data_IF_583506869415
#
_entry.id   IF_583506869415
#
_cell.length_a   1.000
_cell.length_b   1.000
_cell.length_c   1.000
_cell.angle_alpha   90.00
_cell.angle_beta   90.00
_cell.angle_gamma   90.00
#
_symmetry.space_group_name_H-M   'P 1'
#
loop_
_entity.id
_entity.type
_entity.pdbx_description
1 polymer ?
#
# COMPACT_ATOMS: atom_id res chain seq x y z
N UNK A 1 -47.28 72.27 29.37
CA UNK A 1 -47.30 72.77 30.18
C UNK A 1 -45.41 72.29 31.27
N UNK A 2 -44.59 73.13 31.06
CA UNK A 2 -43.44 73.01 32.38
C UNK A 2 -43.54 71.89 33.06
N UNK A 3 -42.58 71.17 33.99
CA UNK A 3 -41.05 71.42 33.55
C UNK A 3 -40.23 70.40 34.62
N UNK A 4 -38.95 70.06 34.61
CA UNK A 4 -37.94 69.12 34.10
C UNK A 4 -37.23 68.77 35.36
N UNK A 5 -35.91 68.08 35.01
CA UNK A 5 -34.86 67.47 36.47
C UNK A 5 -34.84 66.11 36.64
N UNK A 6 -33.73 65.24 35.95
CA UNK A 6 -31.94 65.83 35.96
C UNK A 6 -31.72 64.49 35.43
N UNK A 7 -30.38 65.29 34.69
CA UNK A 7 -29.21 64.21 34.28
C UNK A 7 -28.58 64.19 35.29
N UNK A 8 -28.29 63.26 35.55
CA UNK A 8 -27.00 62.07 35.82
C UNK A 8 -25.89 61.56 35.13
N UNK A 9 -25.14 61.90 34.46
CA UNK A 9 -23.48 60.99 34.27
C UNK A 9 -23.21 59.97 34.56
N UNK A 10 -23.49 58.80 33.94
CA UNK A 10 -22.71 57.77 34.17
C UNK A 10 -21.27 57.53 33.50
N UNK A 11 -20.50 57.10 34.13
CA UNK A 11 -18.89 57.19 33.45
C UNK A 11 -18.82 55.76 33.37
N UNK A 12 -18.95 55.37 31.87
CA UNK A 12 -18.72 53.86 31.77
C UNK A 12 -17.32 53.55 31.60
N UNK A 13 -16.67 52.69 32.31
CA UNK A 13 -15.32 52.57 32.01
C UNK A 13 -15.23 51.17 31.22
N UNK A 14 -14.65 51.61 29.54
CA UNK A 14 -14.58 50.45 28.71
C UNK A 14 -13.16 49.41 29.47
N UNK A 15 -13.41 48.25 29.80
CA UNK A 15 -12.39 47.27 30.18
C UNK A 15 -11.97 46.55 28.74
N UNK A 16 -10.62 46.95 28.49
CA UNK A 16 -10.04 46.94 26.86
C UNK A 16 -9.60 45.18 27.73
N UNK A 17 -10.20 44.30 26.65
CA UNK A 17 -9.93 42.34 26.41
C UNK A 17 -8.36 43.03 25.96
N UNK A 18 -7.53 42.46 26.26
CA UNK A 18 -6.31 42.31 26.16
C UNK A 18 -6.05 41.08 25.46
N UNK A 19 -6.35 40.54 24.18
CA UNK A 19 -6.09 39.09 23.81
C UNK A 19 -4.64 39.15 23.67
N UNK A 20 -3.98 38.40 24.21
CA UNK A 20 -2.50 38.00 24.45
C UNK A 20 -2.79 36.94 23.39
N UNK A 21 -2.42 37.27 21.96
CA UNK A 21 -2.13 35.95 21.16
C UNK A 21 -0.56 35.23 21.25
N UNK A 22 -1.32 34.15 21.74
CA UNK A 22 -0.44 32.78 21.99
C UNK A 22 0.46 32.88 20.80
N UNK A 23 1.73 32.73 20.43
CA UNK A 23 2.27 32.32 19.01
C UNK A 23 1.86 30.33 18.82
N UNK A 24 1.44 30.06 18.05
CA UNK A 24 0.86 29.00 17.72
C UNK A 24 2.21 27.93 17.68
N UNK A 25 2.46 27.00 18.33
CA UNK A 25 3.78 26.50 18.41
C UNK A 25 3.12 25.04 18.11
N UNK A 26 2.32 25.05 16.73
CA UNK A 26 1.75 23.74 15.96
C UNK A 26 2.88 22.84 15.50
N UNK A 27 3.74 23.42 14.95
CA UNK A 27 4.73 23.04 13.90
C UNK A 27 6.05 21.75 14.56
N UNK A 28 6.03 22.57 16.26
CA UNK A 28 7.56 22.06 17.19
C UNK A 28 6.50 20.78 17.71
N UNK A 29 5.52 20.42 18.33
CA UNK A 29 4.58 19.73 18.81
C UNK A 29 4.30 18.29 17.96
N UNK A 30 4.01 18.64 16.57
CA UNK A 30 3.84 17.69 16.25
C UNK A 30 5.16 16.60 15.62
N UNK A 31 6.10 17.76 15.37
CA UNK A 31 7.48 16.80 15.30
C UNK A 31 8.19 16.18 16.50
N UNK A 32 7.84 16.81 17.95
CA UNK A 32 8.03 16.22 19.28
C UNK A 32 7.04 15.03 19.10
N UNK A 33 5.87 14.93 18.92
CA UNK A 33 4.90 14.21 19.03
C UNK A 33 5.08 12.74 18.30
N UNK A 34 5.51 12.79 16.77
CA UNK A 34 6.32 12.13 16.10
C UNK A 34 7.63 11.15 16.72
N UNK A 35 8.38 12.31 17.15
CA UNK A 35 9.70 11.25 17.52
C UNK A 35 9.86 10.54 18.82
N UNK A 36 8.61 10.69 19.84
CA UNK A 36 8.24 10.13 20.57
C UNK A 36 7.01 8.94 20.49
N UNK A 37 6.44 8.82 19.72
CA UNK A 37 5.63 7.96 19.29
C UNK A 37 6.30 6.24 18.91
N UNK A 38 6.01 5.74 20.05
CA UNK A 38 7.03 4.08 19.90
C UNK A 38 6.27 3.44 18.16
N UNK A 39 7.45 2.95 18.06
CA UNK A 39 7.52 2.61 16.63
C UNK A 39 6.88 1.35 16.80
N UNK A 40 6.00 0.88 16.07
CA UNK A 40 4.62 -0.29 15.50
C UNK A 40 5.89 -1.36 16.01
N UNK A 41 5.58 -2.46 16.49
CA UNK A 41 6.04 -3.59 16.23
C UNK A 41 5.81 -4.28 14.69
N UNK A 42 4.66 -4.41 13.85
CA UNK A 42 4.50 -4.75 12.45
C UNK A 42 4.77 -3.43 11.49
N UNK A 43 5.44 -3.21 10.83
CA UNK A 43 5.96 -2.39 9.41
C UNK A 43 5.27 -3.08 8.29
N UNK A 44 3.99 -2.51 7.66
CA UNK A 44 3.67 -3.00 6.50
C UNK A 44 4.83 -2.55 4.75
N UNK A 45 4.93 -3.34 4.02
CA UNK A 45 5.64 -3.04 2.97
C UNK A 45 5.27 -2.50 2.01
N UNK A 46 3.84 -2.56 1.73
CA UNK A 46 2.95 -2.13 0.67
C UNK A 46 2.09 -1.34 0.66
N UNK A 47 1.24 -2.10 1.67
CA UNK A 47 -0.53 -1.84 2.22
C UNK A 47 -0.88 -2.49 3.73
N UNK A 48 -1.15 -1.79 4.48
CA UNK A 48 -1.61 -1.79 5.62
C UNK A 48 -2.41 -2.98 5.38
N UNK A 49 -2.09 -4.29 5.98
CA UNK A 49 -3.08 -5.69 6.39
C UNK A 49 -2.60 -6.20 5.04
N UNK A 50 -1.93 -5.88 3.89
CA UNK A 50 -1.52 -7.25 2.86
C UNK A 50 -0.16 -7.42 3.40
N UNK A 51 0.82 -6.52 3.32
CA UNK A 51 2.11 -7.48 3.64
C UNK A 51 2.78 -7.17 4.82
N UNK A 52 3.19 -8.01 6.10
CA UNK A 52 3.60 -7.58 6.69
C UNK A 52 4.96 -8.03 7.20
N UNK A 53 5.51 -7.32 8.43
CA UNK A 53 7.11 -7.43 8.49
C UNK A 53 7.21 -7.26 9.92
N UNK A 54 7.68 -8.72 10.64
CA UNK A 54 7.51 -8.45 12.26
C UNK A 54 9.29 -7.18 12.62
N UNK A 55 9.24 -6.87 13.58
CA UNK A 55 10.10 -5.76 13.73
C UNK A 55 11.08 -7.37 14.61
N UNK A 56 12.16 -7.19 14.61
CA UNK A 56 13.27 -8.23 15.10
C UNK A 56 14.69 -7.42 15.38
N UNK A 57 15.80 -8.06 16.05
CA UNK A 57 16.64 -7.56 15.90
C UNK A 57 17.72 -8.48 15.16
N UNK A 58 18.41 -8.07 14.29
CA UNK A 58 19.36 -9.38 13.53
C UNK A 58 20.57 -9.58 14.49
N UNK A 59 21.04 -8.07 15.15
CA UNK A 59 21.94 -8.35 15.85
C UNK A 59 22.13 -7.13 16.97
N UNK A 60 22.24 -6.93 18.34
CA UNK A 60 22.04 -6.22 18.87
C UNK A 60 22.01 -4.97 18.70
N UNK A 61 21.01 -3.87 18.79
CA UNK A 61 20.65 -2.87 18.22
C UNK A 61 20.69 -2.67 16.75
N UNK A 62 20.50 -3.56 15.79
CA UNK A 62 20.38 -3.26 14.48
C UNK A 62 18.84 -4.25 14.51
N UNK A 63 18.18 -3.53 13.87
CA UNK A 63 16.76 -3.85 13.60
C UNK A 63 16.63 -4.51 12.29
N UNK A 64 15.96 -5.91 11.86
CA UNK A 64 15.48 -5.88 10.60
C UNK A 64 15.02 -5.16 9.32
N UNK A 65 14.26 -4.37 10.17
CA UNK A 65 13.10 -3.67 9.76
C UNK A 65 13.00 -1.98 10.73
N UNK A 66 12.82 -0.73 10.05
CA UNK A 66 12.42 0.57 10.27
C UNK A 66 11.24 0.61 9.87
N UNK A 67 10.19 0.56 10.87
CA UNK A 67 8.76 1.21 10.65
C UNK A 67 8.77 2.58 10.63
N UNK A 68 7.94 3.45 9.91
CA UNK A 68 7.18 4.75 10.20
C UNK A 68 6.80 4.99 11.34
N UNK A 69 6.52 5.96 12.18
CA UNK A 69 5.74 5.84 13.37
C UNK A 69 4.40 7.12 13.34
N UNK A 70 4.74 7.59 11.62
CA UNK A 70 3.61 8.41 11.19
C UNK A 70 2.59 6.97 10.49
N UNK A 71 3.05 6.35 9.83
CA UNK A 71 2.18 5.67 8.69
C UNK A 71 2.30 4.13 9.03
N UNK A 72 3.26 3.40 9.63
CA UNK A 72 3.54 1.84 9.86
C UNK A 72 3.98 1.25 8.85
N UNK A 73 4.50 2.21 7.99
CA UNK A 73 5.10 1.73 6.22
C UNK A 73 6.53 1.30 6.56
N UNK A 74 7.14 0.44 5.92
CA UNK A 74 8.62 0.81 6.06
C UNK A 74 9.68 1.47 5.52
N UNK A 75 10.23 2.01 6.15
CA UNK A 75 11.52 3.27 5.66
C UNK A 75 13.01 2.77 5.43
N UNK A 76 12.63 1.40 5.97
CA UNK A 76 14.17 1.07 5.69
C UNK A 76 14.46 -0.60 5.82
N UNK A 77 14.75 -1.54 5.03
CA UNK A 77 15.19 -3.27 5.33
C UNK A 77 16.96 -2.97 5.63
N UNK A 78 17.18 -3.57 7.05
CA UNK A 78 17.91 -4.18 6.74
C UNK A 78 19.07 -5.41 5.80
N UNK A 79 17.88 -6.42 5.32
CA UNK A 79 17.95 -7.17 4.29
C UNK A 79 16.93 -7.17 3.59
N UNK A 80 16.55 -6.43 2.49
CA UNK A 80 15.79 -5.97 1.40
C UNK A 80 14.66 -7.78 0.85
N UNK A 81 15.90 -8.27 0.65
CA UNK A 81 15.37 -9.87 0.07
C UNK A 81 15.25 -11.03 1.11
N UNK A 82 15.11 -10.76 2.15
CA UNK A 82 15.19 -11.29 3.45
C UNK A 82 14.46 -13.07 3.33
N UNK A 83 13.16 -12.96 3.78
CA UNK A 83 12.20 -14.45 2.71
C UNK A 83 11.62 -14.26 1.67
N UNK A 84 12.72 -13.93 0.71
CA UNK A 84 12.02 -14.11 -0.75
C UNK A 84 12.35 -15.19 -1.49
N UNK A 85 11.44 -15.34 -2.24
CA UNK A 85 11.59 -16.75 -3.15
C UNK A 85 12.00 -16.45 -4.75
N UNK A 86 12.42 -17.31 -5.36
CA UNK A 86 13.11 -16.85 -6.94
C UNK A 86 11.47 -17.17 -7.52
N UNK A 87 11.41 -15.61 -8.58
CA UNK A 87 10.03 -15.59 -9.67
C UNK A 87 10.22 -17.01 -10.47
N UNK A 88 10.56 -18.01 -10.21
CA UNK A 88 10.94 -18.80 -11.34
C UNK A 88 10.86 -18.39 -12.84
N UNK A 89 11.33 -19.23 -14.04
CA UNK A 89 10.83 -18.87 -15.17
C UNK A 89 9.89 -17.78 -15.61
N UNK A 90 10.15 -16.61 -16.11
CA UNK A 90 9.50 -15.66 -16.47
C UNK A 90 9.66 -15.91 -18.37
N UNK A 91 8.28 -16.30 -18.63
CA UNK A 91 8.37 -16.56 -20.43
C UNK A 91 8.19 -15.11 -20.78
N UNK A 92 8.61 -13.95 -20.92
CA UNK A 92 9.09 -12.81 -20.95
C UNK A 92 10.53 -12.59 -20.89
N UNK A 93 11.06 -12.39 -22.06
CA UNK A 93 12.90 -12.01 -21.79
C UNK A 93 13.42 -10.40 -21.47
N UNK A 94 13.46 -10.22 -20.04
CA UNK A 94 14.29 -9.11 -19.79
C UNK A 94 15.41 -9.73 -19.43
N UNK A 95 16.20 -8.40 -19.64
CA UNK A 95 17.91 -8.05 -18.98
C UNK A 95 17.84 -8.66 -17.58
N UNK A 96 17.11 -9.67 -16.74
CA UNK A 96 17.15 -10.16 -15.56
C UNK A 96 16.76 -11.61 -15.40
N UNK A 97 17.21 -12.28 -16.50
CA UNK A 97 16.39 -13.61 -16.83
C UNK A 97 16.31 -14.89 -16.14
N UNK A 98 17.59 -14.79 -14.95
CA UNK A 98 18.11 -16.17 -14.28
C UNK A 98 18.19 -15.46 -12.56
N UNK A 99 18.05 -16.41 -11.58
CA UNK A 99 17.67 -16.43 -10.23
C UNK A 99 18.08 -15.31 -9.22
N UNK A 100 18.09 -13.68 -10.16
CA UNK A 100 18.10 -12.35 -9.28
C UNK A 100 16.95 -12.01 -8.77
N UNK A 101 15.91 -12.05 -10.23
CA UNK A 101 14.39 -11.94 -9.49
C UNK A 101 13.75 -12.55 -8.68
N UNK A 102 13.61 -12.11 -7.61
CA UNK A 102 12.75 -12.53 -6.61
C UNK A 102 11.38 -11.78 -6.47
N UNK A 103 10.46 -12.54 -5.26
CA UNK A 103 9.52 -11.58 -4.70
C UNK A 103 8.89 -12.48 -3.03
N UNK A 104 8.52 -11.80 -2.46
CA UNK A 104 7.79 -11.90 -1.46
C UNK A 104 7.23 -13.28 -1.73
N UNK A 105 6.78 -14.56 -1.00
CA UNK A 105 5.44 -15.23 -0.44
C UNK A 105 4.68 -14.57 0.13
N UNK A 106 3.08 -14.66 -1.09
CA UNK A 106 2.06 -14.14 -0.54
C UNK A 106 0.82 -14.95 0.46
N UNK A 107 1.33 -16.75 0.00
CA UNK A 107 0.18 -17.23 0.71
C UNK A 107 0.54 -17.23 3.09
N UNK A 108 1.68 -16.74 3.08
CA UNK A 108 1.75 -16.51 4.43
C UNK A 108 1.51 -15.13 5.12
N UNK A 109 1.42 -14.38 3.79
CA UNK A 109 0.36 -12.92 4.73
C UNK A 109 -0.99 -13.26 4.58
N UNK A 110 -1.90 -14.09 3.70
CA UNK A 110 -3.47 -13.92 3.38
C UNK A 110 -3.70 -14.25 4.66
N UNK A 111 -4.92 -13.50 5.38
CA UNK A 111 -5.28 -13.47 6.77
C UNK A 111 -6.10 -15.01 6.75
N UNK A 112 -6.66 -15.15 5.64
CA UNK A 112 -7.78 -16.21 5.88
C UNK A 112 -7.08 -17.80 4.80
N UNK A 113 -5.61 -17.66 4.70
CA UNK A 113 -5.26 -19.28 4.62
C UNK A 113 -4.94 -20.33 5.53
N UNK A 114 -6.47 -20.85 5.73
CA UNK A 114 -6.06 -22.13 6.05
C UNK A 114 -6.04 -22.91 4.47
N UNK A 115 -5.19 -24.04 4.22
CA UNK A 115 -5.34 -24.53 3.42
C UNK A 115 -6.97 -24.86 2.96
N UNK A 116 -7.35 -25.38 1.70
CA UNK A 116 -8.83 -25.74 1.56
C UNK A 116 -8.76 -27.10 2.08
N UNK A 117 -7.73 -28.20 1.64
CA UNK A 117 -7.49 -29.41 2.54
C UNK A 117 -7.88 -29.54 3.71
N UNK A 118 -7.00 -28.40 4.52
CA UNK A 118 -8.02 -28.65 6.22
C UNK A 118 -9.19 -28.58 6.18
N UNK A 119 -9.97 -28.50 5.93
CA UNK A 119 -11.69 -28.48 6.00
C UNK A 119 -12.32 -29.16 4.78
N UNK A 120 -11.74 -29.31 3.62
CA UNK A 120 -12.10 -30.57 2.72
C UNK A 120 -10.88 -31.65 2.90
N UNK A 121 -11.43 -32.75 2.87
CA UNK A 121 -10.71 -34.29 3.01
C UNK A 121 -9.95 -34.36 1.67
N UNK A 122 -9.20 -33.60 1.15
CA UNK A 122 -8.53 -34.11 -0.64
C UNK A 122 -10.16 -33.76 -1.82
N UNK A 123 -11.35 -33.75 -0.83
CA UNK A 123 -12.46 -34.23 -1.98
C UNK A 123 -13.24 -32.35 -1.75
N UNK A 124 -12.24 -31.35 -2.60
CA UNK A 124 -12.96 -29.95 -3.16
C UNK A 124 -14.12 -29.88 -3.69
N UNK A 125 -15.36 -30.95 -4.06
CA UNK A 125 -16.15 -31.22 -4.89
C UNK A 125 -17.68 -31.66 -4.40
N UNK A 126 -18.64 -30.96 -5.28
CA UNK A 126 -18.66 -31.46 -6.44
C UNK A 126 -17.97 -29.99 -7.08
N UNK A 127 -17.10 -30.85 -8.60
CA UNK A 127 -16.28 -29.91 -9.35
C UNK A 127 -17.84 -29.39 -10.73
N UNK A 128 -17.67 -28.05 -10.09
CA UNK A 128 -18.47 -27.17 -10.73
C UNK A 128 -18.22 -27.25 -11.92
N UNK A 129 -19.42 -28.13 -12.12
CA UNK A 129 -20.02 -28.11 -14.03
C UNK A 129 -20.18 -26.46 -15.05
N UNK A 130 -20.06 -25.42 -14.28
CA UNK A 130 -20.44 -24.62 -15.08
C UNK A 130 -19.51 -23.59 -14.66
N UNK A 131 -18.91 -22.32 -15.19
CA UNK A 131 -18.06 -21.40 -14.82
C UNK A 131 -18.91 -19.75 -14.00
N UNK A 132 -19.98 -20.39 -14.42
CA UNK A 132 -21.33 -19.17 -14.22
C UNK A 132 -20.77 -18.64 -12.55
N UNK A 133 -21.23 -17.33 -12.30
CA UNK A 133 -21.34 -17.42 -11.12
C UNK A 133 -23.08 -18.27 -10.48
N UNK A 134 -22.84 -18.46 -8.88
CA UNK A 134 -23.43 -19.45 -8.35
C UNK A 134 -23.60 -18.82 -6.97
N UNK A 135 -25.26 -18.47 -6.07
CA UNK A 135 -24.79 -18.50 -5.10
C UNK A 135 -24.15 -19.13 -3.92
N UNK A 136 -23.39 -18.80 -2.97
CA UNK A 136 -22.31 -19.61 -2.19
C UNK A 136 -22.99 -20.15 -0.84
N UNK A 137 -22.77 -21.68 -0.58
CA UNK A 137 -23.25 -22.00 0.65
C UNK A 137 -22.05 -21.83 1.78
N UNK A 138 -20.96 -21.61 1.26
CA UNK A 138 -19.72 -21.18 2.59
C UNK A 138 -18.61 -20.32 2.00
N UNK A 139 -17.85 -20.09 2.98
CA UNK A 139 -16.54 -19.26 2.07
C UNK A 139 -17.51 -17.35 2.04
N UNK A 140 -18.46 -17.55 2.43
CA UNK A 140 -18.93 -15.72 2.55
C UNK A 140 -17.87 -14.94 3.34
N UNK A 141 -17.23 -15.60 4.46
CA UNK A 141 -16.99 -14.76 5.45
C UNK A 141 -15.40 -14.44 5.44
N UNK A 142 -14.51 -15.48 4.01
CA UNK A 142 -13.57 -15.42 3.97
C UNK A 142 -12.78 -14.50 3.00
N UNK A 143 -14.18 -13.86 2.01
CA UNK A 143 -14.03 -12.88 0.81
C UNK A 143 -15.08 -12.17 1.18
N UNK A 144 -14.86 -11.05 1.71
CA UNK A 144 -15.70 -9.76 1.84
C UNK A 144 -16.57 -9.73 0.58
N UNK A 145 -18.12 -9.38 1.12
CA UNK A 145 -18.48 -9.28 -0.47
C UNK A 145 -18.40 -10.44 -1.74
N UNK A 146 -18.09 -11.86 -1.40
CA UNK A 146 -17.73 -12.98 -2.47
C UNK A 146 -18.68 -12.90 -3.55
N UNK A 147 -20.27 -12.47 -2.95
CA UNK A 147 -21.28 -12.67 -4.11
C UNK A 147 -21.12 -11.35 -5.40
N UNK A 148 -19.93 -10.28 -4.83
CA UNK A 148 -20.32 -8.99 -5.64
C UNK A 148 -18.72 -8.75 -5.89
N UNK A 149 -18.05 -9.72 -6.62
CA UNK A 149 -16.70 -9.19 -7.18
C UNK A 149 -16.54 -8.79 -8.32
N UNK A 150 -16.15 -7.43 -7.81
CA UNK A 150 -15.96 -5.84 -8.46
C UNK A 150 -14.58 -6.46 -9.45
N UNK A 151 -14.43 -7.34 -10.22
CA UNK A 151 -13.23 -7.54 -11.30
C UNK A 151 -14.09 -7.92 -13.08
N UNK A 152 -13.48 -7.24 -13.90
CA UNK A 152 -13.91 -7.53 -15.07
C UNK A 152 -15.27 -7.03 -15.09
N UNK A 153 -16.06 -6.11 -14.53
CA UNK A 153 -17.59 -5.93 -14.94
C UNK A 153 -18.46 -6.66 -14.33
N UNK A 154 -18.08 -7.48 -13.52
CA UNK A 154 -18.96 -8.72 -13.42
C UNK A 154 -18.53 -9.92 -14.07
N UNK A 155 -17.74 -9.59 -15.37
CA UNK A 155 -17.25 -11.03 -16.19
C UNK A 155 -16.65 -12.04 -15.53
N UNK A 156 -16.32 -11.76 -14.45
CA UNK A 156 -14.88 -12.39 -13.52
C UNK A 156 -15.76 -13.35 -12.51
N UNK A 157 -15.60 -14.48 -12.13
CA UNK A 157 -15.77 -15.36 -10.91
C UNK A 157 -14.65 -16.19 -10.81
N UNK A 158 -14.89 -16.64 -9.42
CA UNK A 158 -14.39 -17.09 -8.66
C UNK A 158 -12.80 -18.20 -9.36
N UNK A 159 -13.33 -18.64 -10.25
CA UNK A 159 -12.96 -19.57 -10.93
C UNK A 159 -11.93 -19.29 -12.07
N UNK A 160 -11.91 -18.42 -12.42
CA UNK A 160 -11.46 -17.78 -13.66
C UNK A 160 -9.56 -17.29 -13.29
N UNK A 161 -9.59 -17.08 -11.50
CA UNK A 161 -8.52 -16.92 -10.99
C UNK A 161 -8.28 -18.32 -10.46
N UNK A 162 -8.62 -19.18 -9.59
CA UNK A 162 -8.72 -20.01 -8.38
C UNK A 162 -8.89 -21.13 -9.32
N UNK A 163 -7.87 -22.44 -8.92
CA UNK A 163 -8.05 -23.65 -9.65
C UNK A 163 -9.09 -24.23 -9.31
N UNK A 164 -10.13 -24.79 -10.13
CA UNK A 164 -11.40 -25.43 -9.58
C UNK A 164 -11.29 -27.03 -8.98
N UNK A 165 -10.11 -27.74 -9.48
CA UNK A 165 -9.62 -28.97 -8.85
C UNK A 165 -8.96 -28.72 -7.05
N UNK A 166 -7.72 -28.22 -7.59
CA UNK A 166 -6.81 -27.39 -6.37
C UNK A 166 -6.87 -26.11 -6.01
N UNK A 167 -8.03 -25.99 -4.99
CA UNK A 167 -8.29 -24.68 -4.49
C UNK A 167 -7.22 -23.48 -4.07
N UNK A 168 -5.90 -24.81 -3.56
CA UNK A 168 -4.96 -23.93 -2.44
C UNK A 168 -4.14 -23.62 -3.73
N UNK A 169 -4.47 -23.48 -5.31
CA UNK A 169 -3.59 -22.94 -6.42
C UNK A 169 -4.13 -21.78 -6.92
N UNK A 170 -3.69 -20.81 -7.94
CA UNK A 170 -4.13 -20.17 -9.06
C UNK A 170 -4.33 -21.43 -10.10
N UNK A 171 -4.82 -20.59 -11.36
CA UNK A 171 -5.05 -21.54 -12.56
C UNK A 171 -4.73 -20.50 -13.93
N UNK A 172 -3.76 -21.00 -14.61
CA UNK A 172 -3.24 -20.69 -15.70
C UNK A 172 -4.30 -20.72 -16.97
N UNK A 173 -3.86 -20.36 -18.55
CA UNK A 173 -5.15 -20.28 -19.50
C UNK A 173 -4.86 -21.66 -20.17
N UNK A 174 -3.96 -22.75 -19.90
CA UNK A 174 -4.00 -24.18 -20.33
C UNK A 174 -4.45 -25.31 -18.97
N UNK A 175 -4.62 -24.78 -17.96
CA UNK A 175 -5.10 -25.20 -16.68
C UNK A 175 -3.74 -25.73 -16.27
N UNK A 176 -2.64 -25.27 -16.34
CA UNK A 176 -1.18 -25.63 -15.32
C UNK A 176 -1.98 -24.60 -13.59
N UNK A 177 -1.52 -25.28 -12.68
CA UNK A 177 -1.10 -24.86 -11.41
C UNK A 177 -0.14 -23.33 -11.44
N UNK A 178 -0.63 -22.55 -10.45
CA UNK A 178 0.26 -21.34 -10.49
C UNK A 178 -0.28 -20.96 -8.52
N UNK A 179 0.91 -21.04 -7.97
CA UNK A 179 1.08 -20.68 -7.00
C UNK A 179 0.54 -19.13 -6.61
N UNK A 180 0.33 -19.24 -5.38
CA UNK A 180 -0.11 -18.16 -4.34
C UNK A 180 0.83 -16.87 -4.27
N UNK A 181 1.94 -17.91 -4.46
CA UNK A 181 3.22 -16.70 -4.57
C UNK A 181 3.79 -15.94 -5.57
N UNK A 182 3.02 -16.16 -6.84
CA UNK A 182 3.27 -15.66 -8.10
C UNK A 182 2.02 -15.39 -9.27
N UNK A 183 0.74 -14.67 -8.16
CA UNK A 183 0.16 -14.39 -9.02
C UNK A 183 -0.02 -13.29 -10.10
N UNK A 184 1.37 -12.42 -10.27
CA UNK A 184 1.25 -11.74 -11.70
C UNK A 184 1.64 -12.72 -12.49
N UNK A 185 1.75 -13.91 -12.82
CA UNK A 185 1.73 -14.73 -13.72
C UNK A 185 -0.02 -15.08 -13.96
N UNK A 186 -0.75 -15.26 -12.51
CA UNK A 186 -2.21 -15.49 -13.32
C UNK A 186 -2.59 -13.81 -13.85
N UNK A 187 -2.12 -12.84 -13.17
CA UNK A 187 -2.64 -11.53 -14.03
C UNK A 187 -2.43 -11.08 -15.64
N UNK A 188 -1.08 -11.43 -15.96
CA UNK A 188 -0.85 -11.54 -17.10
C UNK A 188 -1.32 -12.30 -18.31
N UNK A 189 -2.09 -13.27 -17.56
CA UNK A 189 -3.30 -13.74 -18.58
C UNK A 189 -3.81 -12.77 -19.61
N UNK A 190 -4.01 -11.73 -18.89
CA UNK A 190 -5.49 -10.85 -19.41
C UNK A 190 -4.37 -9.57 -19.06
N UNK A 191 -3.85 -9.19 -18.68
CA UNK A 191 -3.14 -7.64 -18.35
C UNK A 191 -1.71 -7.91 -19.11
N UNK A 192 -1.78 -8.10 -19.81
CA UNK A 192 -0.27 -8.27 -20.69
C UNK A 192 0.29 -7.00 -20.70
N UNK A 193 -0.10 -6.17 -21.55
CA UNK A 193 0.68 -5.30 -21.27
C UNK A 193 1.57 -4.31 -19.74
N UNK A 194 0.45 -4.10 -18.61
CA UNK A 194 1.24 -4.56 -17.74
C UNK A 194 1.76 -4.94 -17.11
N UNK A 195 1.76 -6.15 -17.18
CA UNK A 195 2.27 -7.31 -16.82
C UNK A 195 3.88 -7.53 -17.13
N UNK A 196 4.12 -6.83 -18.67
CA UNK A 196 5.51 -6.78 -19.43
C UNK A 196 5.96 -5.48 -18.73
N UNK A 197 5.57 -4.08 -18.74
CA UNK A 197 5.82 -3.04 -17.67
C UNK A 197 5.94 -3.62 -16.19
N UNK A 198 5.09 -4.13 -15.38
CA UNK A 198 5.78 -4.45 -14.31
C UNK A 198 7.13 -5.28 -14.24
N UNK A 199 7.56 -6.39 -15.26
CA UNK A 199 8.80 -7.08 -15.24
C UNK A 199 9.76 -6.11 -15.59
N UNK A 200 9.51 -5.29 -16.65
CA UNK A 200 10.41 -4.25 -16.92
C UNK A 200 10.52 -2.96 -15.58
N UNK A 201 9.80 -3.29 -14.24
CA UNK A 201 10.19 -2.26 -13.41
C UNK A 201 9.54 -1.07 -13.42
N UNK A 202 8.59 -0.81 -14.18
CA UNK A 202 7.85 0.48 -14.75
C UNK A 202 6.31 0.48 -13.83
N UNK A 203 6.19 -0.51 -13.64
CA UNK A 203 4.73 -0.75 -13.04
C UNK A 203 4.91 -1.13 -11.70
N UNK A 204 4.60 -1.08 -10.87
CA UNK A 204 4.88 -1.35 -9.19
C UNK A 204 6.32 -0.90 -8.45
N UNK A 205 6.49 -1.39 -7.65
CA UNK A 205 8.00 -1.46 -6.88
C UNK A 205 8.84 -2.57 -7.11
N UNK A 206 10.32 -1.61 -7.47
CA UNK A 206 11.08 -2.69 -6.92
C UNK A 206 12.42 -2.14 -6.47
N UNK A 207 12.77 -3.10 -5.89
CA UNK A 207 14.47 -2.75 -5.00
C UNK A 207 15.46 -3.60 -5.25
N UNK A 208 16.66 -3.23 -4.63
CA UNK A 208 17.31 -4.08 -5.41
C UNK A 208 19.14 -3.36 -6.06
N UNK A 209 19.72 -4.06 -6.43
CA UNK A 209 20.98 -3.49 -6.97
C UNK A 209 20.40 -3.55 -8.70
N UNK A 210 21.25 -1.62 -9.09
CA UNK A 210 20.81 -2.06 -10.44
C UNK A 210 22.01 -2.47 -11.38
N UNK A 211 22.63 -3.01 -11.29
CA UNK A 211 23.82 -3.30 -11.81
C UNK A 211 22.65 -4.71 -13.02
N UNK A 212 22.74 -5.08 -13.78
CA UNK A 212 22.52 -5.88 -15.08
C UNK A 212 23.51 -7.48 -14.12
N UNK A 213 22.57 -8.81 -13.74
CA UNK A 213 23.32 -9.48 -13.31
C UNK A 213 23.08 -9.17 -11.73
N UNK A 214 22.27 -8.31 -11.21
CA UNK A 214 22.30 -7.65 -9.37
C UNK A 214 20.83 -8.68 -9.07
N UNK A 215 20.63 -8.75 -7.82
CA UNK A 215 19.60 -9.66 -7.14
C UNK A 215 18.76 -8.16 -6.80
N UNK A 216 17.31 -8.23 -7.24
CA UNK A 216 16.02 -7.44 -7.00
C UNK A 216 14.73 -8.18 -6.93
N UNK A 217 14.28 -7.49 -5.88
CA UNK A 217 13.04 -7.63 -5.56
C UNK A 217 11.68 -7.21 -6.17
N UNK A 218 10.64 -7.79 -6.77
CA UNK A 218 9.41 -6.70 -7.34
C UNK A 218 8.06 -7.56 -5.90
N UNK A 219 7.97 -6.47 -6.02
CA UNK A 219 6.30 -6.67 -5.87
C UNK A 219 5.36 -7.07 -6.72
N UNK A 220 4.40 -8.00 -5.86
CA UNK A 220 3.62 -8.76 -6.69
C UNK A 220 2.22 -8.15 -7.10
N UNK A 221 1.52 -8.29 -7.72
CA UNK A 221 0.45 -7.26 -8.23
C UNK A 221 -0.38 -7.25 -7.17
N UNK A 222 -0.41 -8.74 -5.85
CA UNK A 222 -1.41 -8.44 -4.79
C UNK A 222 -1.62 -8.10 -4.03
N UNK A 223 0.09 -7.44 -4.23
CA UNK A 223 0.48 -6.22 -2.56
C UNK A 223 0.07 -5.25 -2.66
N UNK A 224 -0.09 -4.90 -3.94
CA UNK A 224 -0.51 -3.39 -4.18
C UNK A 224 -2.11 -3.69 -4.83
N UNK A 225 -2.79 -4.36 -5.47
CA UNK A 225 -4.16 -4.53 -5.86
C UNK A 225 -5.05 -5.64 -4.91
N UNK A 226 -6.40 -5.72 -4.94
CA UNK A 226 -6.92 -6.52 -4.19
C UNK A 226 -7.85 -7.15 -5.26
N UNK A 227 -7.27 -8.09 -5.97
CA UNK A 227 -7.81 -9.12 -7.12
C UNK A 227 -9.69 -9.30 -6.87
N UNK A 228 -10.21 -9.02 -6.07
CA UNK A 228 -11.57 -8.93 -5.74
C UNK A 228 -12.26 -7.42 -5.47
N UNK A 229 -12.08 -6.42 -5.59
CA UNK A 229 -12.46 -5.56 -5.73
C UNK A 229 -11.97 -4.49 -6.33
N UNK A 230 -11.01 -4.81 -7.29
CA UNK A 230 -9.75 -3.85 -8.27
C UNK A 230 -10.38 -2.43 -8.70
N UNK A 231 -11.80 -2.79 -9.40
CA UNK A 231 -12.87 -1.67 -9.93
C UNK A 231 -13.08 -0.18 -9.28
N UNK A 232 -13.71 -0.75 -8.04
CA UNK A 232 -13.58 -0.01 -6.55
C UNK A 232 -12.59 0.44 -6.16
N UNK A 233 -11.28 0.05 -5.56
CA UNK A 233 -10.45 0.19 -5.33
C UNK A 233 -8.89 0.15 -6.02
N UNK A 234 -9.02 0.70 -6.97
CA UNK A 234 -7.69 0.26 -8.01
C UNK A 234 -6.92 0.03 -7.03
N UNK A 235 -6.34 1.53 -6.63
CA UNK A 235 -5.11 1.71 -5.81
C UNK A 235 -5.36 2.37 -4.64
N UNK A 236 -5.03 1.80 -3.13
CA UNK A 236 -5.16 2.76 -2.32
C UNK A 236 -4.55 3.28 -2.06
N UNK A 237 -4.35 4.67 -2.30
CA UNK A 237 -2.92 5.67 -1.64
C UNK A 237 -2.61 5.24 -0.47
N UNK A 238 -1.02 5.07 -0.62
CA UNK A 238 -0.48 5.34 0.80
C UNK A 238 0.27 6.76 1.21
N UNK A 239 -0.64 6.79 2.56
CA UNK A 239 -0.46 8.50 3.20
C UNK A 239 1.33 8.87 3.19
N UNK A 240 1.55 9.94 2.40
CA UNK A 240 2.78 9.89 2.54
C UNK A 240 3.31 10.37 3.43
N UNK A 241 4.91 9.89 3.91
CA UNK A 241 5.42 10.35 4.77
C UNK A 241 5.79 12.21 4.88
N UNK A 242 6.40 12.67 6.24
CA UNK A 242 6.46 13.93 6.29
C UNK A 242 7.89 14.47 5.31
N UNK A 243 7.71 15.75 5.15
CA UNK A 243 8.93 15.87 4.26
C UNK A 243 9.93 15.62 5.10
N UNK A 244 11.37 15.75 4.61
CA UNK A 244 12.65 15.79 5.28
C UNK A 244 12.83 16.64 5.52
N UNK A 245 13.32 16.80 6.36
CA UNK A 245 14.40 17.65 7.77
C UNK A 245 15.22 18.82 6.70
N UNK A 246 14.94 19.34 6.46
CA UNK A 246 15.84 20.78 5.85
C UNK A 246 17.37 20.45 5.89
N UNK A 247 17.72 20.96 5.38
CA UNK A 247 19.23 20.99 5.78
C UNK A 247 19.96 22.06 6.36
N UNK A 248 20.96 21.40 7.17
CA UNK A 248 21.06 22.35 8.93
C UNK A 248 21.37 24.06 9.00
N UNK A 249 21.11 24.12 7.60
CA UNK A 249 21.71 25.74 6.76
C UNK A 249 20.75 25.84 6.12
N UNK A 250 19.54 25.95 6.78
CA UNK A 250 17.93 25.97 6.33
C UNK A 250 16.84 25.84 7.47
N UNK A 251 15.97 26.94 7.40
CA UNK A 251 15.10 26.76 8.14
C UNK A 251 13.61 26.62 7.56
N UNK A 252 13.47 26.87 6.14
CA UNK A 252 12.46 26.82 5.23
C UNK A 252 12.45 26.21 4.06
N UNK A 253 11.28 26.12 2.89
CA UNK A 253 11.48 25.53 1.45
C UNK A 253 11.22 27.10 1.16
N UNK A 254 11.28 28.14 1.18
CA UNK A 254 11.38 29.60 0.36
C UNK A 254 12.20 29.55 -0.95
N UNK A 255 13.33 29.07 -0.90
CA UNK A 255 14.01 28.78 -2.04
C UNK A 255 13.51 27.69 -3.30
N UNK A 256 12.39 27.01 -2.74
CA UNK A 256 11.49 26.57 -4.09
C UNK A 256 10.55 27.37 -4.85
N UNK A 257 9.67 28.08 -4.08
CA UNK A 257 9.11 29.04 -4.42
C UNK A 257 9.84 30.08 -5.49
N UNK A 258 11.24 30.42 -5.68
CA UNK A 258 11.68 31.42 -6.68
C UNK A 258 11.91 30.52 -7.95
N UNK A 259 11.37 29.17 -8.19
CA UNK A 259 11.74 28.59 -9.67
C UNK A 259 9.72 28.54 -10.53
N UNK A 260 8.98 29.17 -10.22
CA UNK A 260 7.58 29.55 -10.63
C UNK A 260 7.53 31.15 -11.31
N UNK A 261 8.54 31.63 -10.66
CA UNK A 261 7.69 33.86 -10.64
C UNK A 261 8.06 33.67 -11.99
N UNK A 262 9.45 33.49 -12.12
CA UNK A 262 10.38 33.94 -13.47
C UNK A 262 9.28 33.36 -14.94
N UNK A 263 8.76 32.14 -14.69
CA UNK A 263 7.88 31.79 -16.14
C UNK A 263 6.65 32.77 -16.19
N UNK A 264 5.79 33.28 -15.76
CA UNK A 264 4.62 33.74 -16.04
C UNK A 264 5.05 35.56 -15.72
N UNK A 265 6.34 36.12 -15.69
CA UNK A 265 6.39 37.01 -16.31
C UNK A 265 6.55 37.30 -17.85
N UNK A 266 6.86 35.86 -18.73
CA UNK A 266 7.62 35.93 -20.25
C UNK A 266 6.36 35.59 -21.03
N UNK A 267 5.19 35.70 -20.95
CA UNK A 267 4.05 35.07 -22.07
C UNK A 267 2.92 36.15 -22.44
N UNK A 268 3.91 37.75 -21.87
CA UNK A 268 2.75 39.11 -21.92
C UNK A 268 3.23 39.89 -23.17
N UNK A 269 3.01 39.16 -24.35
CA UNK A 269 3.71 40.12 -25.82
C UNK A 269 2.71 39.67 -26.03
#
# INVERSE_FOLDING_TARGET
>A
MRKPFASVLTYGLALGLFFTASPLHSEDTYIYNLKNKQEPAECFESREGYSTVQRSETTPGAPNVKCSNKTGGVLWWGDPFDGTEPMGQMPVEADYSREEAVVKPRQSQLKYFMPCTACHNGETVPYPKSKNPRALAMHQDIVPDAMDLQHGRGAIWCLDCHNSRNRDTLIDHRGAEISFNQPQKLCGKCHGEVYGDWRDGIHGKRIGMWDKGGKKRWWVCTECHNPHMVQTNRFQPITPEPRPQYPRTRTNADHEKSHGSEAAAKTGH
#
